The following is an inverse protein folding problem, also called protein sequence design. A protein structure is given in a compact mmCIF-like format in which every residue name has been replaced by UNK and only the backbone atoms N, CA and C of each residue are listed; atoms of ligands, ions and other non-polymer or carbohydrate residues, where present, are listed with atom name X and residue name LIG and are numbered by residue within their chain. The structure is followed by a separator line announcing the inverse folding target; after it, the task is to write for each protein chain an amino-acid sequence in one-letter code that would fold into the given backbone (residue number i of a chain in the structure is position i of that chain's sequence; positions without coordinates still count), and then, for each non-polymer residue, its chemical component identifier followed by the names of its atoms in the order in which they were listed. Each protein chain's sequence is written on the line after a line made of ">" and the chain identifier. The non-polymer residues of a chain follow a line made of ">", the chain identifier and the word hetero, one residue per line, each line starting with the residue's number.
data_IF_713794925807
#
_entry.id   IF_713794925807
#
_cell.length_a   1.000
_cell.length_b   1.000
_cell.length_c   1.000
_cell.angle_alpha   90.00
_cell.angle_beta   90.00
_cell.angle_gamma   90.00
#
_symmetry.space_group_name_H-M   'P 1'
#
loop_
_entity.id
_entity.type
_entity.pdbx_description
1 polymer ?
#
# COMPACT_ATOMS: atom_id res chain seq x y z
N UNK A 1 -3.64 -17.33 -7.55
CA UNK A 1 -2.46 -16.39 -9.16
C UNK A 1 -2.13 -14.68 -8.78
N UNK A 2 -1.47 -14.60 -9.11
CA UNK A 2 -1.06 -13.03 -8.94
C UNK A 2 -1.54 -12.38 -10.30
N UNK A 3 -1.83 -10.93 -10.48
CA UNK A 3 -2.38 -10.38 -11.50
C UNK A 3 -1.34 -8.62 -11.34
N UNK A 4 -0.98 -8.23 -12.73
CA UNK A 4 -0.06 -7.43 -12.61
C UNK A 4 -0.62 -6.15 -13.84
N UNK A 5 -0.81 -5.11 -13.57
CA UNK A 5 -1.14 -3.89 -15.06
C UNK A 5 -0.57 -2.83 -15.19
N UNK A 6 -0.12 -2.84 -16.19
CA UNK A 6 0.39 -1.12 -16.30
C UNK A 6 -0.59 -0.49 -17.17
N UNK A 7 -0.87 0.68 -16.92
CA UNK A 7 -1.97 1.01 -17.19
C UNK A 7 -1.23 2.72 -17.68
N UNK A 8 -2.43 3.33 -18.78
CA UNK A 8 -1.93 4.61 -19.28
C UNK A 8 -2.32 5.44 -18.62
N UNK A 9 -1.50 6.62 -17.83
CA UNK A 9 -2.42 7.10 -16.96
C UNK A 9 -3.12 8.47 -18.04
N UNK A 10 -3.67 8.96 -17.32
CA UNK A 10 -4.89 10.40 -18.15
C UNK A 10 -4.18 11.51 -18.28
N UNK A 11 -3.01 11.30 -17.53
CA UNK A 11 -2.16 12.86 -17.14
C UNK A 11 -0.46 12.61 -17.16
N UNK A 12 -0.04 12.98 -18.30
CA UNK A 12 1.41 12.93 -18.19
C UNK A 12 2.35 13.60 -17.47
N UNK A 13 2.47 13.42 -16.66
CA UNK A 13 3.61 14.24 -16.14
C UNK A 13 5.51 13.82 -16.30
N UNK A 14 5.93 14.74 -17.51
CA UNK A 14 7.30 14.45 -17.53
C UNK A 14 8.31 14.20 -16.52
N UNK A 15 9.33 13.11 -16.16
CA UNK A 15 10.62 13.23 -15.86
C UNK A 15 11.14 12.89 -14.35
N UNK A 16 10.25 12.66 -13.66
CA UNK A 16 10.47 12.52 -12.37
C UNK A 16 10.18 11.13 -11.87
N UNK A 17 9.18 10.59 -12.22
CA UNK A 17 8.52 9.19 -11.73
C UNK A 17 9.42 7.83 -12.38
N UNK A 18 9.89 8.28 -13.54
CA UNK A 18 10.30 7.04 -14.48
C UNK A 18 11.94 6.18 -13.54
N UNK A 19 12.57 6.98 -12.84
CA UNK A 19 13.81 6.69 -12.19
C UNK A 19 13.08 6.05 -10.70
N UNK A 20 12.09 5.88 -10.39
CA UNK A 20 11.30 5.30 -9.24
C UNK A 20 11.01 3.92 -9.52
N UNK A 21 10.40 3.72 -10.37
CA UNK A 21 8.86 2.41 -10.85
C UNK A 21 9.64 1.90 -12.18
N UNK A 22 10.69 2.07 -12.98
CA UNK A 22 11.15 1.53 -14.03
C UNK A 22 10.15 1.63 -15.10
N UNK A 23 8.94 2.39 -14.96
CA UNK A 23 8.49 2.41 -16.11
C UNK A 23 8.31 3.58 -17.14
N UNK A 24 8.94 2.77 -18.41
CA UNK A 24 9.29 4.03 -19.72
C UNK A 24 8.39 4.59 -20.31
N UNK A 25 8.21 5.25 -20.70
CA UNK A 25 7.16 6.33 -21.72
C UNK A 25 6.75 5.27 -22.59
N UNK A 26 7.98 4.58 -23.17
CA UNK A 26 7.55 3.58 -24.29
C UNK A 26 6.33 2.45 -24.30
N UNK A 27 6.64 2.30 -22.48
CA UNK A 27 6.16 0.95 -22.24
C UNK A 27 4.59 1.67 -21.54
N UNK A 28 4.41 2.76 -21.10
CA UNK A 28 3.24 3.98 -20.73
C UNK A 28 2.06 3.84 -22.34
N UNK A 29 2.89 4.13 -23.19
CA UNK A 29 2.40 4.41 -24.71
C UNK A 29 2.16 3.30 -25.68
N UNK A 30 2.29 2.08 -25.10
CA UNK A 30 1.33 0.86 -25.33
C UNK A 30 0.45 0.32 -24.35
N UNK A 31 0.83 0.99 -23.10
CA UNK A 31 -0.57 -0.16 -22.13
C UNK A 31 -1.71 0.68 -22.00
N UNK A 32 -2.58 -0.44 -21.74
CA UNK A 32 -4.11 0.05 -22.02
C UNK A 32 -4.55 0.86 -21.49
N UNK A 33 -6.04 1.87 -21.30
CA UNK A 33 -6.17 2.65 -20.86
C UNK A 33 -6.90 2.07 -19.65
N UNK A 34 -6.90 2.71 -18.22
CA UNK A 34 -7.56 1.88 -16.52
C UNK A 34 -9.17 1.47 -17.02
N UNK A 35 -10.02 2.29 -17.88
CA UNK A 35 -11.41 1.44 -18.11
C UNK A 35 -10.91 0.26 -18.81
N UNK A 36 -9.92 -0.45 -19.49
CA UNK A 36 -9.88 -1.51 -20.10
C UNK A 36 -9.36 -3.00 -19.13
N UNK A 37 -9.36 -2.31 -17.93
CA UNK A 37 -8.75 -3.06 -16.45
C UNK A 37 -9.71 -3.30 -15.37
N UNK A 38 -10.55 -2.34 -15.55
CA UNK A 38 -11.31 -1.85 -14.49
C UNK A 38 -12.09 -3.08 -13.90
N UNK A 39 -12.98 -3.79 -14.97
CA UNK A 39 -13.60 -4.94 -14.78
C UNK A 39 -13.21 -6.09 -14.25
N UNK A 40 -12.29 -6.76 -14.70
CA UNK A 40 -11.17 -7.51 -14.25
C UNK A 40 -10.48 -7.40 -12.43
N UNK A 41 -10.07 -6.18 -12.51
CA UNK A 41 -9.90 -5.36 -11.33
C UNK A 41 -11.16 -5.52 -10.28
N UNK A 42 -11.98 -5.15 -10.68
CA UNK A 42 -13.47 -4.70 -9.44
C UNK A 42 -13.51 -6.85 -9.29
N UNK A 43 -13.75 -7.17 -9.66
CA UNK A 43 -13.93 -8.78 -9.85
C UNK A 43 -13.15 -9.59 -9.11
N UNK A 44 -11.84 -8.99 -9.18
CA UNK A 44 -11.08 -9.47 -8.07
C UNK A 44 -10.96 -9.16 -6.38
N UNK A 45 -11.45 -7.59 -6.42
CA UNK A 45 -11.75 -7.32 -5.27
C UNK A 45 -13.30 -7.64 -4.54
N UNK A 46 -14.34 -7.70 -5.59
CA UNK A 46 -15.46 -7.97 -4.84
C UNK A 46 -15.56 -9.21 -3.88
N UNK A 47 -16.28 -9.28 -2.94
CA UNK A 47 -16.22 -10.07 -1.79
C UNK A 47 -15.07 -10.11 -1.01
N UNK A 48 -14.00 -9.33 -1.28
CA UNK A 48 -12.60 -9.54 -0.47
C UNK A 48 -12.59 -8.21 0.11
N UNK A 49 -11.62 -8.45 1.32
CA UNK A 49 -11.32 -7.59 2.14
C UNK A 49 -9.48 -7.16 1.02
N UNK A 50 -9.14 -5.58 0.51
CA UNK A 50 -8.16 -5.44 0.21
C UNK A 50 -7.04 -5.23 0.77
N UNK A 51 -5.83 -5.47 1.21
CA UNK A 51 -4.63 -5.14 1.89
C UNK A 51 -3.98 -4.69 1.33
N UNK A 52 -3.32 -3.66 2.14
CA UNK A 52 -2.29 -2.45 1.41
C UNK A 52 -1.17 -2.09 2.51
N UNK A 53 -0.50 -1.11 2.26
CA UNK A 53 0.44 -0.49 2.92
C UNK A 53 0.24 0.85 2.84
N UNK A 54 -0.35 1.94 3.53
CA UNK A 54 -0.36 3.48 3.30
C UNK A 54 -1.76 3.73 1.95
N UNK A 55 -2.98 2.89 2.64
CA UNK A 55 -4.21 3.16 2.18
C UNK A 55 -5.12 4.43 1.06
N UNK A 56 -4.22 5.23 2.05
CA UNK A 56 -4.47 6.63 0.99
C UNK A 56 -3.95 6.74 -0.19
N UNK A 57 -2.62 6.34 -0.41
CA UNK A 57 -2.70 6.31 -1.89
C UNK A 57 -3.37 5.11 -2.86
N UNK A 58 -3.72 4.17 -1.93
CA UNK A 58 -4.85 3.14 -2.78
C UNK A 58 -6.52 3.77 -3.27
N UNK A 59 -6.70 4.07 -2.34
CA UNK A 59 -8.02 4.93 -1.93
C UNK A 59 -8.29 5.93 -2.82
N UNK A 60 -7.02 6.80 -3.13
CA UNK A 60 -7.19 8.04 -3.39
C UNK A 60 -7.23 7.47 -5.65
N UNK A 61 -5.91 6.79 -5.60
CA UNK A 61 -5.66 6.58 -7.18
C UNK A 61 -7.08 6.12 -7.75
N UNK A 62 -7.08 4.92 -6.72
CA UNK A 62 -8.67 3.75 -7.35
C UNK A 62 -9.43 4.69 -7.78
N UNK A 63 -9.79 5.34 -6.30
CA UNK A 63 -11.13 6.30 -6.19
C UNK A 63 -11.36 7.25 -7.42
N UNK A 64 -10.02 7.58 -7.86
CA UNK A 64 -9.95 8.97 -8.67
C UNK A 64 -10.39 8.14 -10.00
N UNK A 65 -9.32 6.89 -10.41
CA UNK A 65 -9.70 6.66 -11.35
C UNK A 65 -10.44 5.94 -12.01
N UNK A 66 -11.51 5.17 -10.52
CA UNK A 66 -13.19 4.78 -11.06
C UNK A 66 -14.00 6.27 -11.43
N UNK A 67 -13.83 7.19 -10.52
CA UNK A 67 -14.40 8.10 -10.81
C UNK A 67 -14.47 8.81 -11.80
N UNK A 68 -13.61 8.88 -12.29
CA UNK A 68 -13.12 9.53 -13.73
C UNK A 68 -13.42 8.82 -15.54
N UNK A 69 -13.32 7.40 -15.19
CA UNK A 69 -14.10 6.19 -15.93
C UNK A 69 -15.42 5.77 -16.02
N UNK A 70 -16.12 6.26 -14.55
CA UNK A 70 -17.53 6.04 -14.56
C UNK A 70 -18.49 6.64 -13.94
N UNK A 71 -18.32 7.90 -13.17
CA UNK A 71 -19.16 9.12 -13.02
C UNK A 71 -19.40 8.40 -11.16
N UNK A 72 -19.30 7.45 -10.75
CA UNK A 72 -19.32 6.86 -9.52
C UNK A 72 -18.26 6.70 -8.81
N UNK A 73 -18.34 6.65 -7.27
CA UNK A 73 -17.47 6.63 -6.32
C UNK A 73 -16.90 4.88 -5.90
N UNK A 74 -16.27 4.32 -5.46
CA UNK A 74 -15.31 3.00 -5.31
C UNK A 74 -15.27 2.95 -4.06
N UNK A 75 -15.84 2.27 -2.98
CA UNK A 75 -15.49 2.30 -1.54
C UNK A 75 -15.21 0.76 -1.39
N UNK A 76 -14.07 0.33 -0.47
CA UNK A 76 -13.85 -0.97 -0.30
C UNK A 76 -13.38 -1.26 1.22
N UNK A 77 -13.44 -2.14 1.78
CA UNK A 77 -13.01 -2.80 2.79
C UNK A 77 -11.33 -2.94 2.75
N UNK A 78 -10.37 -1.76 3.50
CA UNK A 78 -9.04 -2.24 3.72
C UNK A 78 -8.58 -2.84 5.12
N UNK A 79 -7.63 -3.34 4.77
CA UNK A 79 -6.76 -3.58 6.01
C UNK A 79 -5.52 -3.00 5.92
N UNK A 80 -4.79 -1.90 6.23
CA UNK A 80 -3.68 -1.58 6.38
C UNK A 80 -2.28 -1.88 7.24
N UNK A 81 -1.52 -2.24 6.56
CA UNK A 81 -0.62 -2.84 7.44
C UNK A 81 0.72 -1.32 8.15
N UNK A 82 0.52 -0.59 7.19
CA UNK A 82 0.90 0.67 8.09
C UNK A 82 0.01 1.34 9.08
N UNK A 83 -1.43 1.11 8.96
CA UNK A 83 -2.00 1.56 10.13
C UNK A 83 -1.49 0.30 11.62
N UNK A 84 -1.89 -0.92 11.14
CA UNK A 84 -1.29 -1.94 12.46
C UNK A 84 -0.32 -1.39 12.61
N UNK A 85 0.79 -0.90 12.50
CA UNK A 85 1.72 -1.19 12.74
C UNK A 85 2.06 0.15 13.67
N UNK A 86 1.28 1.33 13.26
CA UNK A 86 0.99 2.71 14.00
C UNK A 86 0.33 2.29 15.12
N UNK A 87 -0.54 1.34 15.41
CA UNK A 87 -1.34 1.20 16.84
C UNK A 87 -0.34 0.05 17.45
N UNK A 88 0.87 -0.32 17.21
CA UNK A 88 1.87 -1.04 17.98
C UNK A 88 2.81 0.18 18.27
N UNK A 89 3.08 1.10 17.36
CA UNK A 89 4.07 1.97 17.76
C UNK A 89 3.67 3.13 17.15
N UNK A 90 3.07 3.81 18.02
CA UNK A 90 2.34 5.62 18.26
C UNK A 90 3.22 6.71 17.74
N UNK A 91 3.13 7.49 16.92
CA UNK A 91 3.73 8.51 16.13
C UNK A 91 4.28 9.49 17.58
N UNK A 92 5.36 9.00 17.82
CA UNK A 92 5.20 10.27 19.02
C UNK A 92 7.26 10.93 18.45
N UNK A 93 7.11 12.50 18.31
CA UNK A 93 7.83 13.19 17.86
C UNK A 93 8.09 13.88 19.57
N UNK A 94 9.84 13.95 19.96
CA UNK A 94 9.90 14.41 21.15
C UNK A 94 10.62 15.51 20.67
N UNK A 95 9.95 16.74 21.59
CA UNK A 95 10.13 18.10 21.77
C UNK A 95 11.32 18.24 22.35
N UNK A 96 12.22 19.71 21.56
CA UNK A 96 13.43 19.49 22.52
C UNK A 96 14.08 19.47 24.09
N UNK A 97 13.23 19.16 25.05
CA UNK A 97 13.89 19.11 25.83
C UNK A 97 13.74 17.39 25.85
N UNK A 98 13.06 16.93 25.43
CA UNK A 98 13.04 15.38 25.20
C UNK A 98 13.90 14.65 24.84
N UNK A 99 14.68 15.16 23.61
CA UNK A 99 15.39 14.75 22.95
C UNK A 99 17.02 15.00 23.61
N UNK A 100 16.85 15.92 24.29
CA UNK A 100 18.32 16.01 25.37
C UNK A 100 18.31 15.60 26.34
N UNK A 101 17.02 14.47 26.98
CA UNK A 101 16.79 13.72 27.83
C UNK A 101 17.14 12.39 27.28
N UNK A 102 17.43 11.99 26.02
CA UNK A 102 17.66 11.13 25.13
C UNK A 102 16.47 10.00 24.60
N UNK A 103 15.16 10.97 24.23
CA UNK A 103 14.09 10.75 23.78
C UNK A 103 13.49 10.36 22.27
N UNK A 104 13.56 9.47 21.79
CA UNK A 104 13.84 9.00 20.49
C UNK A 104 12.96 9.22 19.36
N UNK A 105 12.52 9.85 17.96
CA UNK A 105 11.46 9.53 17.32
C UNK A 105 10.91 8.34 17.23
N UNK A 106 9.82 7.87 16.96
CA UNK A 106 9.05 7.11 16.60
C UNK A 106 9.51 6.29 15.74
N UNK A 107 9.57 4.85 15.09
CA UNK A 107 10.38 4.11 14.34
C UNK A 107 9.69 4.31 12.93
N UNK A 108 10.35 4.47 11.73
CA UNK A 108 9.56 4.75 10.63
C UNK A 108 8.45 3.75 10.34
N UNK A 109 7.34 4.39 9.68
CA UNK A 109 6.32 3.12 9.47
C UNK A 109 6.69 2.83 8.19
N UNK A 110 7.44 2.81 7.38
CA UNK A 110 7.71 2.84 6.11
C UNK A 110 7.92 1.24 5.56
N UNK A 111 7.45 0.51 4.87
CA UNK A 111 6.95 -0.93 4.51
C UNK A 111 8.32 -1.50 4.85
N UNK A 112 9.39 -1.09 4.38
CA UNK A 112 10.80 -1.96 4.23
C UNK A 112 11.52 -1.68 5.90
N UNK A 113 11.44 -0.57 6.27
CA UNK A 113 11.72 -0.50 8.22
C UNK A 113 10.57 -1.18 8.73
N UNK A 114 9.78 -1.25 8.44
CA UNK A 114 8.30 -1.86 8.84
C UNK A 114 8.89 -3.70 8.94
N UNK A 115 9.26 -4.33 7.85
CA UNK A 115 9.90 -5.56 7.31
C UNK A 115 11.11 -5.67 8.78
N UNK A 116 11.62 -4.87 8.53
CA UNK A 116 13.23 -5.21 9.14
C UNK A 116 12.70 -5.14 10.73
N UNK A 117 11.69 -4.88 11.44
CA UNK A 117 11.49 -5.31 12.57
C UNK A 117 11.13 -6.52 13.04
N UNK A 118 10.19 -7.20 12.11
CA UNK A 118 9.81 -8.65 11.78
C UNK A 118 10.83 -9.59 11.44
N UNK A 119 12.09 -9.27 11.23
CA UNK A 119 13.26 -10.16 10.49
C UNK A 119 12.80 -10.23 9.39
N UNK A 120 12.23 -10.07 8.27
CA UNK A 120 11.63 -10.31 7.43
C UNK A 120 13.09 -10.06 6.07
N UNK A 121 13.09 -10.57 5.25
CA UNK A 121 14.41 -10.38 4.36
C UNK A 121 14.22 -9.03 3.66
N UNK A 122 15.17 -8.70 3.47
CA UNK A 122 14.87 -7.11 2.40
C UNK A 122 14.31 -7.86 0.99
N UNK A 123 13.32 -6.67 0.30
CA UNK A 123 13.15 -7.17 -1.03
C UNK A 123 13.25 -5.73 -1.44
N UNK A 124 13.22 -6.20 -3.28
CA UNK A 124 13.51 -4.65 -3.88
C UNK A 124 12.25 -4.10 -4.38
N UNK A 125 12.06 -2.76 -3.53
CA UNK A 125 11.14 -1.71 -3.84
C UNK A 125 10.80 -1.30 -5.43
N UNK A 126 9.70 -0.59 -5.24
CA UNK A 126 9.17 0.30 -6.19
C UNK A 126 8.72 -0.47 -7.52
N UNK A 127 8.65 -1.48 -7.51
CA UNK A 127 7.99 -2.99 -7.96
C UNK A 127 6.39 -3.30 -7.98
N UNK A 128 5.30 -2.95 -8.05
CA UNK A 128 3.99 -3.26 -7.61
C UNK A 128 3.90 -4.80 -7.22
N UNK A 129 4.09 -5.78 -8.01
CA UNK A 129 4.07 -7.47 -7.75
C UNK A 129 5.08 -7.29 -6.02
N UNK A 130 6.09 -7.01 -6.41
CA UNK A 130 7.44 -7.42 -4.91
C UNK A 130 6.66 -6.12 -3.81
N UNK A 131 6.09 -4.92 -4.14
CA UNK A 131 5.29 -4.54 -3.14
C UNK A 131 4.45 -4.75 -2.56
N UNK A 132 3.20 -5.68 -3.15
CA UNK A 132 2.66 -6.51 -2.89
C UNK A 132 2.62 -7.43 -2.33
N UNK A 133 3.61 -8.20 -2.16
CA UNK A 133 4.10 -9.55 -1.61
C UNK A 133 4.68 -9.27 -0.89
N UNK A 134 5.55 -8.41 -0.57
CA UNK A 134 6.20 -7.38 0.67
C UNK A 134 5.30 -6.66 1.79
N UNK A 135 4.43 -6.52 1.55
CA UNK A 135 3.30 -6.24 2.09
C UNK A 135 2.03 -7.48 2.71
N UNK A 136 1.58 -8.91 2.10
CA UNK A 136 1.22 -9.59 2.72
C UNK A 136 2.26 -10.62 3.46
N UNK A 137 3.49 -10.24 3.02
CA UNK A 137 4.60 -10.81 4.28
C UNK A 137 5.01 -10.37 5.60
N UNK A 138 4.56 -8.90 5.71
CA UNK A 138 4.42 -8.03 6.28
C UNK A 138 3.03 -8.01 7.08
N UNK A 139 2.20 -8.12 6.72
CA UNK A 139 0.64 -8.49 7.49
C UNK A 139 0.92 -10.00 8.19
N UNK A 140 1.61 -11.16 7.23
CA UNK A 140 1.74 -12.60 8.15
C UNK A 140 2.08 -12.29 9.51
N UNK A 141 3.32 -11.23 9.52
CA UNK A 141 3.74 -11.29 10.74
C UNK A 141 3.91 -10.31 11.69
N UNK A 142 2.60 -9.37 11.10
CA UNK A 142 2.16 -8.69 12.56
C UNK A 142 0.93 -9.76 12.67
N UNK A 143 0.17 -10.34 12.10
CA UNK A 143 -0.82 -11.56 12.68
C UNK A 143 -0.43 -12.17 13.67
N UNK A 144 0.83 -12.88 13.34
CA UNK A 144 1.61 -13.39 14.28
C UNK A 144 2.10 -13.25 15.48
N UNK A 145 2.24 -11.70 15.65
CA UNK A 145 2.77 -11.59 16.83
C UNK A 145 1.89 -10.23 17.23
N UNK A 146 0.74 -9.81 16.99
CA UNK A 146 0.20 -9.02 17.58
C UNK A 146 -1.20 -9.82 17.88
N UNK A 147 -2.04 -10.41 16.97
CA UNK A 147 -3.36 -11.02 17.05
C UNK A 147 -3.29 -12.51 17.28
N UNK A 148 -4.83 -13.18 17.70
CA UNK A 148 -4.85 -14.54 17.38
C UNK A 148 -5.53 -15.18 16.69
N UNK A 149 -5.93 -16.17 16.33
CA UNK A 149 -6.52 -17.14 15.12
C UNK A 149 -8.32 -17.09 15.42
N UNK A 150 -8.71 -16.05 16.82
CA UNK A 150 -10.06 -16.24 17.00
C UNK A 150 -9.97 -14.06 16.45
N UNK A 151 -8.89 -12.94 16.31
CA UNK A 151 -9.51 -11.85 16.30
C UNK A 151 -10.02 -12.09 14.90
N UNK A 152 -11.42 -10.93 15.04
CA UNK A 152 -12.45 -10.95 14.16
C UNK A 152 -11.45 -9.91 12.80
N UNK A 153 -11.68 -10.30 11.51
CA UNK A 153 -11.33 -9.18 10.43
C UNK A 153 -11.75 -8.24 10.60
N UNK A 154 -13.17 -7.68 11.40
CA UNK A 154 -13.41 -6.27 11.42
C UNK A 154 -12.59 -5.65 12.54
N UNK A 155 -12.09 -5.79 13.34
CA UNK A 155 -10.61 -5.43 14.41
C UNK A 155 -9.37 -4.69 13.68
N UNK A 156 -9.35 -5.35 12.17
CA UNK A 156 -7.82 -5.21 11.30
C UNK A 156 -8.42 -4.57 10.77
N UNK A 157 -9.62 -3.99 10.20
CA UNK A 157 -10.28 -3.30 9.29
C UNK A 157 -10.07 -1.52 9.42
N UNK A 158 -10.04 -0.36 8.44
CA UNK A 158 -10.48 0.80 8.39
C UNK A 158 -11.10 1.47 7.90
#
# INVERSE_FOLDING_TARGET
>A
GARHWVVRPNHVRPDIQTTIHGITHTHMGTSPDFSAILEPLLQAMTGRVVLVHYNRIERDFLGRAVLDTTGDTLEFPVVDTMELESRKHPVFRPNFIQRWMGEKDSPSLRLAHARERYNIPPYRPHHALTDALATAELFLAQMADQFTPDTPVSDLWI
#
